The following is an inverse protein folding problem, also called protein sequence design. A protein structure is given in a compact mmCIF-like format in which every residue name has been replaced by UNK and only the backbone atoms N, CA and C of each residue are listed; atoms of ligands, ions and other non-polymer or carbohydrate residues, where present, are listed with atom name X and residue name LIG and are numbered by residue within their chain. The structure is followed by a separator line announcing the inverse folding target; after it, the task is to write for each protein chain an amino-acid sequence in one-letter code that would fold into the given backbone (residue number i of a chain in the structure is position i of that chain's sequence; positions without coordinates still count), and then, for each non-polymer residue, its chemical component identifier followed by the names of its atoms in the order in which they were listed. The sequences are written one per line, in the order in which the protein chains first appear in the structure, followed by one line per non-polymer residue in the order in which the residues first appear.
data_IF_635415583485
#
_entry.id   IF_635415583485
#
_cell.length_a   1.000
_cell.length_b   1.000
_cell.length_c   1.000
_cell.angle_alpha   90.00
_cell.angle_beta   90.00
_cell.angle_gamma   90.00
#
_symmetry.space_group_name_H-M   'P 1'
#
loop_
_entity.id
_entity.type
_entity.pdbx_description
1 polymer ?
#
# COMPACT_ATOMS: atom_id res chain seq x y z
N UNK A 1 -22.96 -3.96 -1.39
CA UNK A 1 -21.53 -4.32 -1.02
C UNK A 1 -20.63 -4.29 -2.47
N UNK A 2 -19.46 -2.90 -1.95
CA UNK A 2 -19.19 -2.38 -3.13
C UNK A 2 -18.16 -3.31 -3.67
N UNK A 3 -17.27 -3.36 -4.55
CA UNK A 3 -16.46 -4.47 -5.19
C UNK A 3 -15.05 -3.68 -5.15
N UNK A 4 -14.15 -3.99 -4.88
CA UNK A 4 -12.82 -3.57 -4.54
C UNK A 4 -11.08 -4.09 -4.86
N UNK A 5 -10.18 -3.54 -5.67
CA UNK A 5 -9.31 -4.45 -5.86
C UNK A 5 -7.85 -3.96 -5.63
N UNK A 6 -6.92 -4.89 -5.82
CA UNK A 6 -5.36 -4.24 -5.46
C UNK A 6 -4.49 -4.00 -6.49
N UNK A 7 -3.79 -2.85 -6.92
CA UNK A 7 -2.53 -2.91 -7.45
C UNK A 7 -1.55 -3.05 -6.39
N UNK A 8 -0.59 -3.50 -7.11
CA UNK A 8 0.93 -4.02 -6.22
C UNK A 8 1.79 -3.79 -7.42
N UNK A 9 3.02 -3.17 -7.01
CA UNK A 9 4.15 -2.95 -7.56
C UNK A 9 4.72 -3.27 -7.01
N UNK A 10 5.78 -4.10 -7.82
CA UNK A 10 7.30 -4.71 -7.43
C UNK A 10 8.55 -4.61 -7.75
N UNK A 11 9.49 -4.48 -6.87
CA UNK A 11 11.01 -4.24 -6.99
C UNK A 11 11.17 -5.97 -7.55
N UNK A 12 12.04 -5.90 -8.79
CA UNK A 12 12.45 -6.78 -9.56
C UNK A 12 13.97 -6.73 -9.15
N UNK A 13 14.40 -8.05 -8.85
CA UNK A 13 15.69 -7.87 -8.45
C UNK A 13 16.67 -9.63 -8.43
N UNK A 14 17.70 -9.74 -8.59
CA UNK A 14 18.83 -11.03 -9.38
C UNK A 14 18.23 -11.96 -8.33
N UNK A 15 18.06 -13.17 -8.68
CA UNK A 15 17.61 -14.48 -7.90
C UNK A 15 18.86 -14.57 -7.10
N UNK A 16 19.74 -14.48 -7.37
CA UNK A 16 21.42 -14.69 -6.87
C UNK A 16 22.08 -13.84 -5.93
N UNK A 17 22.09 -12.92 -6.80
CA UNK A 17 22.82 -11.09 -6.09
C UNK A 17 22.20 -10.86 -5.22
N UNK A 18 20.59 -10.47 -5.37
CA UNK A 18 19.60 -9.55 -4.95
C UNK A 18 19.56 -8.19 -4.96
N UNK A 19 20.73 -7.67 -6.36
CA UNK A 19 20.86 -6.41 -7.01
C UNK A 19 19.14 -6.49 -7.97
N UNK A 20 18.77 -4.89 -7.98
CA UNK A 20 17.92 -4.29 -8.49
C UNK A 20 18.07 -4.75 -10.26
N UNK A 21 16.91 -5.57 -10.86
CA UNK A 21 17.35 -5.97 -12.46
C UNK A 21 16.42 -5.41 -13.19
N UNK A 22 16.45 -4.81 -14.20
CA UNK A 22 16.29 -4.18 -15.37
C UNK A 22 15.47 -4.84 -16.17
N UNK A 23 14.47 -6.08 -15.62
CA UNK A 23 14.00 -6.71 -16.45
C UNK A 23 12.56 -6.95 -16.79
N UNK A 24 11.65 -6.28 -16.25
CA UNK A 24 10.50 -5.58 -16.33
C UNK A 24 9.68 -5.53 -17.63
N UNK A 25 9.77 -5.56 -19.00
CA UNK A 25 9.15 -5.39 -20.27
C UNK A 25 10.23 -6.97 -20.54
N UNK A 26 10.77 -7.28 -20.14
CA UNK A 26 11.03 -9.04 -20.31
C UNK A 26 9.99 -9.76 -19.36
N UNK A 27 9.78 -10.04 -18.15
CA UNK A 27 8.64 -10.62 -17.80
C UNK A 27 7.37 -10.48 -18.10
N UNK A 28 6.80 -9.06 -18.58
CA UNK A 28 5.76 -8.78 -19.07
C UNK A 28 5.46 -9.66 -20.84
N UNK A 29 6.62 -9.92 -21.09
CA UNK A 29 6.73 -10.51 -22.56
C UNK A 29 6.91 -12.03 -22.42
N UNK A 30 7.10 -12.84 -21.05
CA UNK A 30 6.82 -13.70 -20.85
C UNK A 30 5.50 -14.46 -20.37
N UNK A 31 5.04 -13.19 -19.66
CA UNK A 31 3.47 -13.59 -19.17
C UNK A 31 2.57 -13.83 -20.85
N UNK A 32 1.64 -14.48 -20.45
CA UNK A 32 0.76 -15.07 -21.50
C UNK A 32 -0.58 -14.03 -20.45
N UNK A 33 -0.86 -13.59 -19.52
CA UNK A 33 -1.47 -12.75 -18.48
C UNK A 33 -1.56 -11.46 -18.61
N UNK A 34 -2.77 -10.85 -18.59
CA UNK A 34 -2.80 -9.47 -18.91
C UNK A 34 -2.75 -8.84 -17.35
N UNK A 35 -2.30 -9.40 -16.43
CA UNK A 35 -2.40 -8.41 -14.88
C UNK A 35 -1.29 -8.71 -14.51
N UNK A 36 0.07 -8.41 -15.49
CA UNK A 36 1.17 -8.32 -15.36
C UNK A 36 1.31 -6.98 -16.35
N UNK A 37 1.85 -5.86 -15.79
CA UNK A 37 2.27 -4.61 -16.27
C UNK A 37 3.67 -3.95 -15.94
N UNK A 38 4.35 -3.17 -17.26
CA UNK A 38 5.45 -2.72 -16.96
C UNK A 38 5.31 -1.36 -16.35
N UNK A 39 6.08 -0.99 -14.96
CA UNK A 39 5.81 0.30 -14.95
C UNK A 39 7.02 1.12 -15.29
N UNK A 40 7.01 2.40 -14.54
CA UNK A 40 7.96 3.56 -14.74
C UNK A 40 9.53 3.33 -15.43
N UNK A 41 9.97 2.10 -14.24
CA UNK A 41 11.00 1.62 -14.68
C UNK A 41 10.87 0.21 -15.08
N UNK A 42 12.42 -0.53 -15.52
CA UNK A 42 12.35 -1.86 -15.67
C UNK A 42 12.71 -2.53 -14.75
N UNK A 43 13.41 -1.79 -13.44
CA UNK A 43 13.12 -2.66 -12.18
C UNK A 43 11.99 -3.07 -11.31
N UNK A 44 10.39 -2.32 -12.22
CA UNK A 44 9.51 -2.37 -11.19
C UNK A 44 8.58 -3.59 -12.11
N UNK A 45 7.58 -4.23 -11.22
CA UNK A 45 6.93 -5.27 -12.15
C UNK A 45 5.30 -4.66 -11.51
N UNK A 46 3.97 -4.26 -12.07
CA UNK A 46 3.17 -3.96 -11.63
C UNK A 46 1.78 -5.41 -11.75
N UNK A 47 0.96 -5.74 -10.93
CA UNK A 47 0.27 -6.44 -11.00
C UNK A 47 -1.40 -6.09 -10.34
N UNK A 48 -2.13 -6.29 -10.71
CA UNK A 48 -3.77 -5.94 -10.48
C UNK A 48 -4.54 -7.57 -10.33
N UNK A 49 -5.18 -7.06 -9.12
CA UNK A 49 -6.42 -8.28 -9.11
C UNK A 49 -7.62 -8.06 -9.49
N UNK A 50 -8.36 -9.06 -9.98
CA UNK A 50 -10.29 -8.73 -10.77
C UNK A 50 -10.50 -7.74 -9.22
N UNK A 51 -11.40 -7.08 -9.62
CA UNK A 51 -12.48 -6.35 -8.73
C UNK A 51 -13.25 -7.23 -7.83
N UNK A 52 -13.27 -7.87 -6.48
CA UNK A 52 -13.92 -8.87 -5.70
C UNK A 52 -15.04 -8.06 -4.59
N UNK A 53 -15.73 -8.99 -4.04
CA UNK A 53 -16.89 -8.20 -3.10
C UNK A 53 -16.39 -9.03 -1.86
N UNK A 54 -16.04 -10.20 -1.77
CA UNK A 54 -15.41 -11.18 -0.98
C UNK A 54 -14.07 -10.58 -0.25
N UNK A 55 -13.94 -10.69 0.70
CA UNK A 55 -12.21 -10.23 1.02
C UNK A 55 -11.41 -11.70 0.79
N UNK A 56 -11.86 -12.97 1.02
CA UNK A 56 -11.12 -14.07 0.97
C UNK A 56 -10.86 -14.21 -0.70
N UNK A 57 -11.90 -13.75 -1.30
CA UNK A 57 -11.48 -14.27 -2.92
C UNK A 57 -10.34 -13.02 -2.84
N UNK A 58 -10.56 -12.01 -2.76
CA UNK A 58 -9.85 -10.71 -2.66
C UNK A 58 -8.10 -11.28 -2.37
N UNK A 59 -7.97 -12.21 -1.18
CA UNK A 59 -6.67 -12.20 -0.38
C UNK A 59 -6.19 -13.44 -1.40
N UNK A 60 -6.80 -14.26 -1.77
CA UNK A 60 -6.47 -15.48 -3.15
C UNK A 60 -6.29 -14.85 -3.93
N UNK A 61 -6.80 -14.00 -4.73
CA UNK A 61 -6.51 -13.47 -6.47
C UNK A 61 -5.06 -12.61 -5.51
N UNK A 62 -4.79 -12.02 -5.11
CA UNK A 62 -3.47 -11.33 -4.33
C UNK A 62 -2.45 -12.28 -4.26
N UNK A 63 -2.79 -13.24 -3.88
CA UNK A 63 -1.70 -14.32 -3.43
C UNK A 63 -1.47 -15.10 -4.77
N UNK A 64 -2.01 -15.46 -5.85
CA UNK A 64 -2.06 -15.72 -6.81
C UNK A 64 -1.37 -14.59 -8.15
N UNK A 65 -1.58 -13.43 -7.93
CA UNK A 65 -1.19 -12.33 -8.50
C UNK A 65 0.59 -12.12 -8.01
N UNK A 66 0.40 -12.21 -6.87
CA UNK A 66 1.82 -12.20 -6.41
C UNK A 66 2.98 -13.72 -6.86
N UNK A 67 2.16 -14.41 -7.24
CA UNK A 67 2.49 -16.00 -7.59
C UNK A 67 3.17 -15.88 -8.95
N UNK A 68 2.02 -14.91 -10.18
CA UNK A 68 2.04 -15.06 -10.62
C UNK A 68 3.18 -14.88 -11.05
N UNK A 69 3.56 -13.18 -10.82
CA UNK A 69 4.78 -12.58 -10.66
C UNK A 69 6.17 -13.34 -10.25
N UNK A 70 6.49 -13.61 -9.47
CA UNK A 70 7.24 -14.62 -9.01
C UNK A 70 7.84 -15.34 -9.70
N UNK A 71 6.85 -16.08 -10.42
CA UNK A 71 7.37 -17.73 -11.31
C UNK A 71 7.43 -17.00 -12.81
N UNK A 72 6.85 -15.80 -13.16
CA UNK A 72 6.93 -14.85 -14.35
C UNK A 72 8.75 -14.69 -14.33
N UNK A 73 8.79 -14.07 -13.17
CA UNK A 73 10.06 -13.39 -12.79
C UNK A 73 11.24 -14.05 -12.95
N UNK A 74 11.02 -15.55 -12.50
CA UNK A 74 12.10 -16.71 -12.36
C UNK A 74 12.69 -17.39 -13.66
N UNK A 75 11.91 -16.70 -15.29
CA UNK A 75 12.21 -17.22 -16.07
C UNK A 75 13.22 -16.24 -16.54
N UNK A 76 13.14 -15.41 -16.38
CA UNK A 76 14.41 -14.26 -16.87
C UNK A 76 15.63 -14.39 -15.52
N UNK A 77 15.58 -15.10 -14.84
CA UNK A 77 16.78 -15.01 -13.48
C UNK A 77 16.20 -13.94 -12.71
N UNK A 78 15.07 -13.36 -12.28
CA UNK A 78 14.70 -12.75 -11.73
C UNK A 78 13.55 -13.25 -10.65
N UNK A 79 13.76 -12.09 -9.06
CA UNK A 79 12.84 -13.35 -8.40
C UNK A 79 11.84 -11.07 -8.05
N UNK A 80 10.83 -11.16 -7.45
CA UNK A 80 9.91 -10.27 -7.04
C UNK A 80 10.17 -10.08 -5.88
N UNK A 81 10.15 -8.85 -5.02
CA UNK A 81 10.53 -8.49 -3.90
C UNK A 81 9.29 -6.97 -3.27
N UNK A 82 8.41 -7.54 -2.38
CA UNK A 82 7.57 -6.51 -1.88
C UNK A 82 8.49 -5.37 -1.22
N UNK A 83 9.02 -4.48 -2.03
CA UNK A 83 10.00 -3.50 -1.45
C UNK A 83 9.58 -2.12 -2.08
N UNK A 84 8.90 -1.46 -1.13
CA UNK A 84 8.64 -0.27 -1.86
C UNK A 84 9.55 1.21 -2.36
N UNK A 85 11.20 0.92 -2.23
CA UNK A 85 12.12 1.62 -2.21
C UNK A 85 13.66 0.72 -2.31
N UNK A 86 14.14 0.93 -3.48
CA UNK A 86 15.08 -0.15 -3.24
C UNK A 86 16.18 0.26 -2.14
N UNK A 87 16.59 -0.82 -1.41
CA UNK A 87 17.48 -0.71 -0.92
C UNK A 87 18.96 -0.46 -0.91
N UNK A 88 19.54 -1.17 -2.32
CA UNK A 88 20.72 -1.30 -2.54
C UNK A 88 20.73 -0.35 -3.66
N UNK A 89 21.96 0.62 -4.01
CA UNK A 89 22.17 1.24 -5.33
C UNK A 89 21.16 1.11 -6.21
N UNK A 90 20.55 1.81 -7.27
CA UNK A 90 20.13 1.45 -8.34
C UNK A 90 20.56 2.51 -9.24
N UNK A 91 20.53 2.36 -11.23
CA UNK A 91 20.92 3.22 -11.87
C UNK A 91 18.98 2.96 -12.66
N UNK A 92 17.87 3.72 -12.29
CA UNK A 92 17.15 2.66 -13.25
C UNK A 92 17.01 3.30 -14.78
N UNK A 93 16.10 1.92 -15.38
CA UNK A 93 16.18 2.15 -16.60
C UNK A 93 14.54 2.06 -17.04
N UNK A 94 14.14 3.50 -17.78
CA UNK A 94 12.90 3.60 -18.31
C UNK A 94 12.32 2.63 -19.01
N UNK A 95 10.95 2.50 -18.53
CA UNK A 95 10.12 1.08 -19.58
C UNK A 95 10.48 1.92 -20.98
N UNK A 96 11.11 1.11 -21.82
CA UNK A 96 10.42 2.42 -23.61
C UNK A 96 9.15 2.18 -24.06
N UNK A 97 8.90 4.02 -24.54
CA UNK A 97 7.75 4.04 -24.71
C UNK A 97 7.54 5.68 -24.50
N UNK A 98 7.01 6.29 -25.89
CA UNK A 98 7.10 8.03 -26.27
C UNK A 98 6.58 8.68 -24.72
N UNK A 99 5.84 7.93 -24.14
CA UNK A 99 5.09 8.91 -22.69
C UNK A 99 5.73 8.28 -21.64
N UNK A 100 6.45 7.52 -21.45
CA UNK A 100 7.90 7.59 -20.41
C UNK A 100 9.15 8.62 -20.92
N UNK A 101 9.42 8.21 -21.89
CA UNK A 101 10.61 9.48 -22.59
C UNK A 101 10.05 11.22 -22.40
N UNK A 102 8.91 11.15 -22.76
CA UNK A 102 8.46 12.47 -22.22
C UNK A 102 8.40 12.92 -20.92
N UNK A 103 7.88 11.70 -20.31
CA UNK A 103 7.90 11.99 -18.30
C UNK A 103 9.49 12.53 -18.26
N UNK A 104 10.45 11.67 -18.82
CA UNK A 104 11.96 11.49 -18.17
C UNK A 104 12.59 12.92 -18.78
N UNK A 105 11.95 13.43 -20.11
CA UNK A 105 12.46 14.66 -20.41
C UNK A 105 12.18 16.25 -19.55
N UNK A 106 10.79 15.99 -19.81
CA UNK A 106 9.91 16.89 -18.21
C UNK A 106 10.48 16.99 -17.05
N UNK A 107 10.33 15.89 -16.19
CA UNK A 107 10.74 16.45 -14.74
C UNK A 107 12.21 15.76 -14.45
N UNK A 108 12.84 15.19 -15.58
CA UNK A 108 14.82 15.24 -15.38
C UNK A 108 14.96 14.00 -14.24
N UNK A 109 15.67 14.58 -13.25
CA UNK A 109 16.24 14.03 -11.92
C UNK A 109 15.00 13.42 -11.01
N UNK A 110 13.67 14.01 -11.17
CA UNK A 110 12.75 13.74 -10.41
C UNK A 110 12.55 12.27 -10.86
N UNK A 111 12.08 12.31 -12.42
CA UNK A 111 11.93 10.57 -12.94
C UNK A 111 13.29 9.97 -12.89
N UNK A 112 14.16 10.20 -13.34
CA UNK A 112 15.64 9.51 -13.63
C UNK A 112 15.73 8.60 -12.32
N UNK A 113 15.83 9.17 -11.12
CA UNK A 113 16.32 9.00 -10.09
C UNK A 113 14.99 7.91 -9.18
N UNK A 114 13.81 7.89 -9.55
CA UNK A 114 12.96 7.07 -9.01
C UNK A 114 12.87 6.10 -9.17
N UNK A 115 12.32 4.90 -8.32
CA UNK A 115 12.38 3.55 -7.89
C UNK A 115 11.39 3.43 -6.92
N UNK A 116 9.80 3.34 -7.16
CA UNK A 116 9.00 3.07 -5.49
C UNK A 116 7.68 2.66 -6.02
N UNK A 117 7.52 1.79 -4.95
CA UNK A 117 6.75 0.70 -5.46
C UNK A 117 5.34 0.92 -4.70
N UNK A 118 4.22 1.27 -4.87
CA UNK A 118 2.83 1.32 -4.56
C UNK A 118 2.33 0.10 -4.02
N UNK A 119 0.62 0.45 -3.20
CA UNK A 119 0.13 -0.48 -3.09
C UNK A 119 -1.64 0.22 -3.26
N UNK A 120 -2.21 0.20 -4.10
CA UNK A 120 -3.25 0.87 -4.68
C UNK A 120 -4.57 0.29 -4.70
N UNK A 121 -5.36 1.11 -3.83
CA UNK A 121 -6.68 0.08 -3.79
C UNK A 121 -7.97 1.12 -4.21
N UNK A 122 -8.23 0.22 -5.26
CA UNK A 122 -9.55 0.98 -5.71
C UNK A 122 -10.91 0.39 -5.52
N UNK A 123 -11.84 1.33 -4.96
CA UNK A 123 -12.94 0.79 -4.83
C UNK A 123 -14.07 1.88 -5.45
N UNK A 124 -15.10 0.57 -5.97
CA UNK A 124 -16.41 1.25 -6.63
C UNK A 124 -17.28 2.35 -6.25
N UNK A 125 -17.44 3.17 -6.93
CA UNK A 125 -18.72 4.64 -6.42
C UNK A 125 -19.62 4.09 -7.52
N UNK A 126 -20.66 4.98 -6.78
CA UNK A 126 -21.80 4.92 -7.73
C UNK A 126 -21.87 5.95 -8.85
N UNK A 127 -21.15 7.42 -8.87
CA UNK A 127 -20.70 8.34 -9.86
C UNK A 127 -19.98 9.43 -8.93
N UNK A 128 -19.21 10.24 -9.85
CA UNK A 128 -18.48 11.21 -9.75
C UNK A 128 -18.75 12.24 -8.56
N UNK A 129 -20.14 12.60 -8.28
CA UNK A 129 -20.28 13.41 -7.40
C UNK A 129 -20.51 12.45 -6.28
N UNK A 130 -20.66 11.00 -5.92
CA UNK A 130 -20.50 10.34 -4.46
C UNK A 130 -19.09 9.92 -4.21
N UNK A 131 -17.76 10.38 -5.56
CA UNK A 131 -16.64 9.42 -5.78
C UNK A 131 -15.75 10.94 -5.03
N UNK A 132 -16.31 12.33 -4.73
CA UNK A 132 -15.93 13.32 -4.84
C UNK A 132 -16.27 13.73 -3.34
N UNK A 133 -17.33 13.24 -3.09
CA UNK A 133 -18.04 13.45 -1.51
C UNK A 133 -16.98 12.57 -0.98
N UNK A 134 -17.02 11.57 -1.75
CA UNK A 134 -16.10 10.35 -0.28
C UNK A 134 -14.47 10.73 -0.45
N UNK A 135 -13.85 11.33 -1.35
CA UNK A 135 -12.39 12.03 -1.55
C UNK A 135 -12.20 13.15 -0.21
N UNK A 136 -13.27 13.60 -0.08
CA UNK A 136 -13.49 14.93 0.53
C UNK A 136 -13.23 14.29 2.07
N UNK A 137 -13.65 13.10 2.19
CA UNK A 137 -14.24 12.94 3.76
C UNK A 137 -13.22 11.98 4.10
N UNK A 138 -12.46 10.88 3.39
CA UNK A 138 -11.69 10.01 3.45
C UNK A 138 -9.81 10.85 3.67
N UNK A 139 -9.82 12.05 2.93
CA UNK A 139 -8.02 13.06 3.21
C UNK A 139 -8.06 12.91 4.64
N UNK A 140 -8.59 13.10 5.59
CA UNK A 140 -7.62 12.66 7.08
C UNK A 140 -7.56 11.82 7.65
N UNK A 141 -7.96 10.42 7.21
CA UNK A 141 -7.63 9.28 7.76
C UNK A 141 -6.68 8.67 6.46
N UNK A 142 -6.37 8.67 5.21
CA UNK A 142 -4.77 8.62 4.45
C UNK A 142 -3.59 8.64 5.03
N UNK A 143 -3.69 9.40 6.27
CA UNK A 143 -2.40 9.39 6.66
C UNK A 143 -1.92 8.08 7.41
N UNK A 144 -3.43 7.36 8.00
CA UNK A 144 -3.26 6.41 8.67
C UNK A 144 -3.33 4.91 7.86
N UNK A 145 -3.23 4.87 6.70
CA UNK A 145 -2.89 3.95 5.62
C UNK A 145 -1.54 4.14 5.37
N UNK A 146 -1.11 5.01 5.04
CA UNK A 146 0.38 5.40 5.10
C UNK A 146 1.32 4.50 6.04
N UNK A 147 0.73 5.12 7.68
CA UNK A 147 1.39 4.35 8.48
C UNK A 147 1.14 3.17 8.62
N UNK A 148 0.58 2.33 8.38
CA UNK A 148 0.38 0.74 8.82
C UNK A 148 0.86 -0.09 7.32
N UNK A 149 1.01 0.59 6.48
CA UNK A 149 1.67 0.03 5.00
C UNK A 149 3.17 -0.08 5.31
N UNK A 150 3.77 0.91 5.80
CA UNK A 150 5.41 1.53 5.62
C UNK A 150 5.79 0.34 5.40
N UNK A 151 7.30 0.30 4.33
CA UNK A 151 8.08 -0.75 3.79
C UNK A 151 8.99 -0.27 2.82
N UNK A 152 9.51 1.26 3.41
CA UNK A 152 10.59 2.01 2.62
C UNK A 152 11.83 2.79 3.10
N UNK A 153 12.06 1.99 4.62
CA UNK A 153 13.32 2.64 5.41
C UNK A 153 14.82 2.86 4.61
N UNK A 154 14.86 2.40 3.93
CA UNK A 154 16.17 2.43 2.59
C UNK A 154 15.93 2.48 1.61
N UNK A 155 17.22 3.98 0.73
CA UNK A 155 17.10 4.35 0.21
C UNK A 155 18.56 4.60 -0.38
N UNK A 156 18.92 3.56 -1.61
CA UNK A 156 20.08 3.79 -3.04
C UNK A 156 21.50 3.30 -1.59
N UNK A 157 21.37 2.53 -0.49
CA UNK A 157 22.33 1.94 0.09
C UNK A 157 22.17 2.53 1.55
N UNK A 158 21.03 3.70 1.74
CA UNK A 158 21.17 4.42 3.05
C UNK A 158 20.30 3.96 3.64
N UNK A 159 20.26 3.84 5.61
CA UNK A 159 19.22 4.56 6.11
C UNK A 159 18.44 5.71 5.67
N UNK A 160 17.41 5.88 5.66
CA UNK A 160 16.64 7.21 5.08
C UNK A 160 16.31 7.53 6.75
N UNK A 161 16.07 6.61 7.58
CA UNK A 161 15.69 7.44 9.37
C UNK A 161 14.08 7.46 9.16
N UNK A 162 13.58 7.09 7.89
CA UNK A 162 11.98 6.82 7.59
C UNK A 162 11.22 5.69 7.74
N UNK A 163 10.28 5.42 7.94
CA UNK A 163 9.51 4.17 8.01
C UNK A 163 8.80 3.80 6.51
N UNK A 164 8.21 5.09 5.80
CA UNK A 164 8.35 5.18 4.20
C UNK A 164 9.10 6.25 3.80
N UNK A 165 10.35 5.95 3.32
CA UNK A 165 10.58 7.39 2.49
C UNK A 165 10.18 7.20 0.85
N UNK A 166 9.13 6.15 0.24
CA UNK A 166 8.66 6.16 -1.10
C UNK A 166 7.82 7.06 -0.78
N UNK A 167 7.28 7.93 0.27
CA UNK A 167 6.08 9.18 0.52
C UNK A 167 6.84 10.19 0.39
N UNK A 168 8.10 10.21 0.50
CA UNK A 168 9.30 11.44 0.69
C UNK A 168 9.67 11.43 -0.85
N UNK A 169 9.89 10.55 -1.13
CA UNK A 169 10.36 10.22 -2.97
C UNK A 169 9.12 10.72 -4.11
N UNK A 170 8.10 10.16 -3.59
CA UNK A 170 6.57 10.22 -4.43
C UNK A 170 6.62 12.02 -4.18
N UNK A 171 6.60 12.57 -2.89
CA UNK A 171 6.07 14.22 -2.46
C UNK A 171 6.81 15.20 -3.75
N UNK A 172 8.33 14.77 -4.44
CA UNK A 172 8.89 15.27 -5.43
C UNK A 172 7.92 16.01 -6.79
N UNK A 173 6.81 14.93 -6.85
CA UNK A 173 6.02 15.49 -8.36
C UNK A 173 5.09 16.33 -7.91
N UNK A 174 5.06 17.22 -8.48
CA UNK A 174 4.12 18.41 -8.30
C UNK A 174 3.07 18.49 -7.76
N UNK A 175 2.52 17.20 -8.35
CA UNK A 175 0.93 16.72 -8.65
C UNK A 175 0.67 15.62 -7.32
N UNK A 176 1.87 15.24 -6.39
CA UNK A 176 1.64 14.34 -5.21
C UNK A 176 1.53 15.09 -4.13
N UNK A 177 0.52 14.34 -3.36
CA UNK A 177 -0.07 15.01 -2.00
C UNK A 177 -1.36 15.22 -2.03
N UNK A 178 -1.98 15.77 -0.77
CA UNK A 178 -3.09 15.80 -0.18
C UNK A 178 -3.84 16.53 -1.12
N UNK A 179 -4.96 16.79 -1.36
CA UNK A 179 -5.76 18.20 -1.86
C UNK A 179 -6.46 18.69 -1.12
N UNK A 180 -6.87 19.80 -1.09
CA UNK A 180 -8.09 21.12 -0.69
C UNK A 180 -9.95 19.91 -0.84
N UNK A 181 -10.60 20.52 -0.01
CA UNK A 181 -12.16 19.92 -0.47
C UNK A 181 -12.44 20.52 -1.75
N UNK A 182 -12.65 19.34 -2.71
CA UNK A 182 -13.40 19.90 -3.52
C UNK A 182 -15.04 19.98 -3.80
N UNK A 183 -16.13 19.53 -2.63
CA UNK A 183 -16.82 19.96 -2.71
C UNK A 183 -18.22 19.76 -3.81
N UNK A 184 -17.67 19.25 -5.26
CA UNK A 184 -18.60 19.21 -6.14
C UNK A 184 -17.50 18.25 -7.18
N UNK A 185 -18.24 17.69 -8.06
CA UNK A 185 -17.44 16.66 -9.59
C UNK A 185 -17.52 17.55 -9.86
N UNK A 186 -18.10 18.40 -10.60
CA UNK A 186 -17.68 19.99 -11.14
C UNK A 186 -16.17 20.70 -11.03
N UNK A 187 -16.20 20.72 -9.50
CA UNK A 187 -14.97 21.31 -9.34
C UNK A 187 -13.65 20.50 -9.05
N UNK A 188 -14.15 19.72 -9.28
CA UNK A 188 -13.13 18.26 -8.98
C UNK A 188 -12.36 18.25 -10.28
N UNK A 189 -13.16 18.33 -11.78
CA UNK A 189 -12.98 18.35 -12.65
C UNK A 189 -12.48 19.33 -13.22
N UNK A 190 -12.55 20.41 -12.86
CA UNK A 190 -12.04 21.92 -13.14
C UNK A 190 -10.89 22.19 -12.74
N UNK A 191 -10.30 21.20 -11.65
CA UNK A 191 -9.37 21.51 -11.31
C UNK A 191 -8.70 20.65 -11.61
N UNK A 192 -9.12 19.54 -12.14
CA UNK A 192 -7.92 18.37 -12.96
C UNK A 192 -7.80 18.78 -14.49
N UNK A 193 -8.51 19.90 -14.75
CA UNK A 193 -8.32 20.62 -16.39
C UNK A 193 -7.42 21.72 -16.10
N UNK A 194 -7.84 22.43 -15.02
CA UNK A 194 -6.77 23.20 -14.99
C UNK A 194 -5.45 22.53 -14.85
N UNK A 195 -4.87 22.09 -13.94
CA UNK A 195 -3.60 21.66 -13.82
C UNK A 195 -3.45 20.46 -14.89
N UNK A 196 -3.94 20.30 -16.06
CA UNK A 196 -3.56 19.47 -17.15
C UNK A 196 -3.06 20.86 -18.18
N UNK A 197 -3.87 21.81 -18.39
CA UNK A 197 -3.80 23.00 -18.78
C UNK A 197 -2.33 23.66 -18.70
N UNK A 198 -1.78 23.53 -17.40
CA UNK A 198 -0.52 24.08 -17.24
C UNK A 198 0.96 23.34 -17.66
N UNK A 199 0.28 22.80 -18.64
CA UNK A 199 1.15 21.14 -19.22
C UNK A 199 2.28 20.65 -18.25
N UNK A 200 2.09 20.72 -17.26
CA UNK A 200 2.86 20.12 -16.23
C UNK A 200 2.95 18.59 -16.28
N UNK A 201 1.29 17.79 -16.17
CA UNK A 201 1.32 16.84 -16.12
C UNK A 201 1.35 16.07 -17.67
N UNK A 202 1.82 14.69 -18.13
CA UNK A 202 2.08 14.60 -19.18
C UNK A 202 0.15 14.04 -19.84
N UNK A 203 -0.27 13.86 -18.68
CA UNK A 203 -1.70 13.14 -19.14
C UNK A 203 -2.33 12.99 -17.64
N UNK A 204 -3.24 12.43 -17.70
CA UNK A 204 -4.19 12.40 -16.72
C UNK A 204 -3.88 10.94 -15.30
N UNK A 205 -3.21 9.71 -15.94
CA UNK A 205 -2.41 9.20 -15.79
C UNK A 205 -1.48 9.40 -14.07
N UNK A 206 -0.42 11.02 -15.10
CA UNK A 206 0.03 12.08 -13.93
C UNK A 206 -0.50 12.66 -12.64
N UNK A 207 -2.10 12.65 -12.70
CA UNK A 207 -2.71 13.40 -11.28
C UNK A 207 -2.40 12.55 -9.95
N UNK A 208 -1.33 12.83 -9.56
CA UNK A 208 -0.71 11.91 -8.28
C UNK A 208 -1.01 11.92 -7.06
N UNK A 209 -2.16 12.66 -7.08
CA UNK A 209 -2.91 12.91 -5.65
C UNK A 209 -3.13 11.63 -4.54
N UNK A 210 -3.27 11.96 -3.37
CA UNK A 210 -2.84 11.00 -2.06
C UNK A 210 -4.34 10.22 -2.33
N UNK A 211 -5.64 10.61 -3.19
CA UNK A 211 -6.35 9.64 -3.70
C UNK A 211 -7.34 10.44 -4.60
N UNK A 212 -7.39 9.75 -5.86
CA UNK A 212 -8.35 10.64 -6.60
C UNK A 212 -9.63 9.37 -7.20
N UNK A 213 -10.29 10.09 -8.13
CA UNK A 213 -11.06 9.56 -8.79
C UNK A 213 -10.18 8.74 -10.18
N UNK A 214 -10.65 7.38 -10.21
CA UNK A 214 -9.98 6.71 -11.63
C UNK A 214 -10.12 7.02 -12.72
N UNK A 215 -9.61 7.54 -13.66
CA UNK A 215 -10.09 8.18 -15.06
C UNK A 215 -10.79 6.92 -15.73
N UNK A 216 -10.26 5.64 -15.55
CA UNK A 216 -10.79 4.30 -16.37
C UNK A 216 -11.41 3.46 -16.01
N UNK A 217 -11.89 3.66 -14.89
CA UNK A 217 -13.21 2.95 -13.92
C UNK A 217 -13.48 3.40 -13.54
N UNK A 218 -14.92 3.60 -12.73
CA UNK A 218 -15.35 4.24 -11.69
C UNK A 218 -15.56 3.90 -10.73
N UNK A 219 -14.24 4.10 -9.89
CA UNK A 219 -13.77 4.17 -8.68
C UNK A 219 -12.99 5.36 -7.66
N UNK A 220 -12.85 5.13 -6.66
CA UNK A 220 -12.11 5.99 -5.73
C UNK A 220 -10.93 4.93 -5.71
N UNK A 221 -9.56 5.69 -5.97
CA UNK A 221 -8.64 5.04 -6.40
C UNK A 221 -7.56 5.78 -5.01
N UNK A 222 -7.44 5.09 -4.29
CA UNK A 222 -6.25 5.21 -2.97
C UNK A 222 -4.25 4.72 -2.91
N UNK A 223 -3.63 5.98 -3.37
CA UNK A 223 -2.12 5.38 -3.33
C UNK A 223 -1.31 5.69 -2.49
N UNK A 224 -1.81 6.23 -1.36
CA UNK A 224 -1.29 6.77 -0.37
C UNK A 224 0.40 5.45 0.14
N UNK A 225 0.00 4.26 -0.09
CA UNK A 225 0.24 3.06 0.47
C UNK A 225 1.49 2.69 0.06
N UNK A 226 2.81 2.29 0.64
CA UNK A 226 3.93 1.50 0.25
C UNK A 226 3.46 -0.06 -0.22
N UNK A 227 3.57 -0.54 -1.00
CA UNK A 227 3.51 -1.90 -1.40
C UNK A 227 4.25 -2.58 0.26
N UNK A 228 3.18 -3.44 0.38
CA UNK A 228 3.13 -4.13 1.62
C UNK A 228 3.99 -5.38 1.77
N UNK A 229 5.07 -5.61 2.71
CA UNK A 229 5.53 -6.82 2.78
C UNK A 229 4.84 -7.89 2.93
N UNK A 230 4.00 -7.99 3.67
CA UNK A 230 3.06 -8.87 3.96
C UNK A 230 1.55 -9.13 3.00
N UNK A 231 1.23 -9.58 2.35
CA UNK A 231 0.22 -10.04 1.59
C UNK A 231 -1.21 -9.56 2.56
N UNK A 232 -1.35 -9.86 4.16
CA UNK A 232 -2.27 -10.01 4.52
C UNK A 232 -2.84 -8.05 5.53
N UNK A 233 -0.88 -7.58 4.60
CA UNK A 233 -1.38 -6.18 5.49
C UNK A 233 -1.71 -5.55 4.10
N UNK A 234 -1.61 -5.96 3.01
CA UNK A 234 -2.59 -5.10 1.99
C UNK A 234 -3.64 -5.46 2.07
N UNK A 235 -4.54 -6.96 2.18
CA UNK A 235 -5.44 -7.06 2.57
C UNK A 235 -6.47 -6.24 3.38
N UNK A 236 -5.39 -5.56 4.66
CA UNK A 236 -6.08 -4.55 5.77
C UNK A 236 -6.35 -3.78 4.66
N UNK A 237 -5.23 -3.09 4.41
CA UNK A 237 -5.46 -1.75 3.69
C UNK A 237 -6.70 -1.83 2.83
N UNK A 238 -6.67 -2.75 2.06
CA UNK A 238 -7.94 -2.84 1.24
C UNK A 238 -9.09 -2.85 2.04
N UNK A 239 -9.50 -3.25 3.11
CA UNK A 239 -10.66 -3.72 4.05
C UNK A 239 -10.94 -1.96 5.07
N UNK A 240 -9.89 -1.60 5.26
CA UNK A 240 -10.18 -0.34 5.69
C UNK A 240 -10.19 0.52 4.69
N UNK A 241 -9.57 0.64 3.43
CA UNK A 241 -10.16 1.57 2.55
C UNK A 241 -11.79 1.64 1.88
N UNK A 242 -12.20 0.13 1.81
CA UNK A 242 -13.36 -0.36 1.20
C UNK A 242 -14.44 0.68 2.51
N UNK A 243 -14.13 0.09 3.89
CA UNK A 243 -14.59 0.38 4.63
C UNK A 243 -14.66 2.04 4.91
N UNK A 244 -13.40 2.78 4.47
CA UNK A 244 -13.76 4.62 4.55
C UNK A 244 -14.26 4.75 3.23
N UNK A 245 -14.25 4.22 2.15
CA UNK A 245 -15.23 4.76 1.24
C UNK A 245 -16.76 4.60 1.45
N UNK A 246 -17.03 3.35 2.11
CA UNK A 246 -19.05 3.27 2.35
C UNK A 246 -19.02 3.95 3.53
N UNK A 247 -18.16 4.38 4.49
CA UNK A 247 -18.67 5.29 5.60
C UNK A 247 -18.71 6.48 5.09
N UNK A 248 -17.86 7.17 4.25
CA UNK A 248 -17.76 8.36 3.71
C UNK A 248 -19.43 8.71 2.78
N UNK A 249 -19.36 7.68 2.14
CA UNK A 249 -20.29 7.50 1.41
C UNK A 249 -21.69 7.55 2.22
N UNK A 250 -21.96 7.23 3.11
CA UNK A 250 -23.20 6.79 4.05
C UNK A 250 -23.50 8.03 4.76
N UNK A 251 -21.90 9.02 4.91
CA UNK A 251 -22.22 10.32 5.54
C UNK A 251 -22.85 11.14 4.63
N UNK A 252 -22.36 11.34 3.57
CA UNK A 252 -22.90 12.28 2.56
C UNK A 252 -23.92 12.04 2.36
N UNK A 253 -24.92 11.14 1.70
CA UNK A 253 -26.49 10.39 1.96
C UNK A 253 -27.13 11.20 3.30
N UNK A 254 -26.03 11.22 4.21
CA UNK A 254 -26.94 11.33 5.43
C UNK A 254 -26.91 12.84 5.63
N UNK A 255 -26.14 13.31 4.90
CA UNK A 255 -26.37 15.45 5.16
C UNK A 255 -24.99 15.63 5.73
N UNK A 256 -24.24 14.70 6.13
CA UNK A 256 -22.94 14.41 7.51
C UNK A 256 -22.08 15.54 6.34
N UNK A 257 -21.55 16.69 6.63
CA UNK A 257 -20.29 17.59 6.13
C UNK A 257 -19.12 17.16 6.45
N UNK A 258 -18.21 17.04 5.23
CA UNK A 258 -16.91 16.59 5.61
C UNK A 258 -15.70 16.88 6.76
N UNK A 259 -14.91 16.98 7.10
CA UNK A 259 -13.98 17.56 8.05
C UNK A 259 -13.43 18.78 7.71
N UNK A 260 -13.59 19.70 8.07
CA UNK A 260 -12.50 20.92 7.63
C UNK A 260 -11.31 20.93 8.37
N UNK A 261 -10.25 19.89 7.56
CA UNK A 261 -8.79 20.24 8.11
C UNK A 261 -8.34 20.42 7.23
N UNK A 262 -7.35 21.38 7.73
CA UNK A 262 -6.57 22.11 5.96
C UNK A 262 -5.53 21.39 5.83
N UNK A 263 -5.62 21.82 4.50
CA UNK A 263 -4.33 20.19 3.88
C UNK A 263 -3.09 20.31 4.10
N UNK A 264 -2.46 21.92 4.48
CA UNK A 264 -1.55 21.93 5.43
C UNK A 264 -1.12 20.64 6.32
N UNK A 265 -2.24 20.63 7.05
CA UNK A 265 -2.19 19.84 8.53
C UNK A 265 -2.58 18.53 8.04
N UNK A 266 -3.09 17.93 7.11
CA UNK A 266 -3.43 16.14 6.38
C UNK A 266 -1.82 16.33 6.03
N UNK A 267 -1.07 16.84 5.00
CA UNK A 267 0.50 17.05 4.69
C UNK A 267 1.20 16.94 5.65
N UNK A 268 1.47 17.13 6.95
CA UNK A 268 1.70 16.99 8.22
C UNK A 268 1.98 15.81 9.09
N UNK A 269 0.12 15.49 8.73
CA UNK A 269 0.02 14.56 9.24
C UNK A 269 0.50 12.89 8.30
N UNK A 270 0.46 13.50 6.88
CA UNK A 270 1.19 12.10 6.00
C UNK A 270 2.84 12.39 6.34
N UNK A 271 3.54 13.22 6.36
CA UNK A 271 5.10 13.29 7.00
C UNK A 271 5.25 13.04 7.74
N UNK A 272 4.25 12.58 9.37
CA UNK A 272 4.78 12.35 10.05
C UNK A 272 4.37 10.57 10.24
N UNK A 273 3.70 10.18 9.75
CA UNK A 273 3.19 8.96 9.06
C UNK A 273 4.07 8.10 8.22
N UNK A 274 4.59 8.83 7.07
CA UNK A 274 6.35 8.32 6.47
C UNK A 274 7.31 8.32 7.57
N UNK A 275 7.42 9.70 8.40
CA UNK A 275 9.08 9.21 9.47
C UNK A 275 9.08 8.49 10.08
N UNK A 276 7.61 8.30 10.87
CA UNK A 276 7.79 7.24 12.27
C UNK A 276 6.92 6.09 12.26
N UNK A 277 6.30 5.92 10.89
CA UNK A 277 5.27 4.94 10.56
C UNK A 277 4.31 4.42 12.04
N UNK A 278 4.27 2.86 12.47
CA UNK A 278 3.86 2.96 14.20
C UNK A 278 4.38 2.65 14.86
N UNK A 279 5.92 2.98 14.80
CA UNK A 279 6.49 3.38 16.13
C UNK A 279 6.76 4.86 16.78
N UNK A 280 5.72 5.47 16.38
CA UNK A 280 5.60 6.53 16.94
C UNK A 280 4.31 6.80 17.34
N UNK A 281 4.14 8.04 17.37
CA UNK A 281 2.67 9.16 17.43
C UNK A 281 2.16 10.04 16.19
N UNK A 282 1.04 9.50 15.74
CA UNK A 282 0.53 10.00 14.62
C UNK A 282 -0.17 10.99 15.02
N UNK A 283 -1.01 12.06 14.01
CA UNK A 283 -1.94 13.00 13.86
C UNK A 283 -3.09 12.35 14.11
N UNK A 284 -4.11 12.15 15.18
CA UNK A 284 -5.31 12.16 15.23
C UNK A 284 -6.22 12.31 14.02
N UNK A 285 -7.06 11.88 12.87
CA UNK A 285 -7.50 12.28 12.41
C UNK A 285 -8.41 13.45 12.00
N UNK A 286 -9.50 13.84 13.23
CA UNK A 286 -10.57 14.30 13.63
C UNK A 286 -10.12 15.35 14.66
N UNK A 287 -9.30 15.20 15.55
CA UNK A 287 -8.59 16.38 16.30
C UNK A 287 -7.37 17.30 16.11
N UNK A 288 -6.49 16.42 15.17
CA UNK A 288 -5.65 16.92 14.55
C UNK A 288 -3.99 16.55 15.50
N UNK A 289 -4.52 16.22 16.75
CA UNK A 289 -3.33 16.42 17.70
C UNK A 289 -2.65 14.92 17.63
N UNK A 290 -0.95 14.73 17.86
CA UNK A 290 -0.44 13.95 18.51
C UNK A 290 -1.12 12.78 19.11
N UNK A 291 -1.39 11.60 18.88
CA UNK A 291 -1.58 10.95 19.61
C UNK A 291 -0.65 9.13 19.38
N UNK A 292 -1.02 8.08 20.15
CA UNK A 292 0.03 6.77 19.69
C UNK A 292 -0.80 6.43 18.60
N UNK A 293 0.57 5.63 17.89
CA UNK A 293 0.21 5.01 16.54
C UNK A 293 -0.79 4.02 16.34
N UNK A 294 -1.12 2.95 17.74
CA UNK A 294 -1.47 2.39 17.70
C UNK A 294 -3.24 2.38 18.18
N UNK A 295 -3.78 3.45 19.26
CA UNK A 295 -4.47 4.24 19.46
C UNK A 295 -5.15 4.89 18.10
N UNK A 296 -4.22 5.73 17.43
CA UNK A 296 -4.86 6.38 16.07
C UNK A 296 -5.40 5.05 15.27
N UNK A 297 -4.27 4.05 15.06
CA UNK A 297 -5.13 3.24 13.77
C UNK A 297 -6.57 2.37 14.47
N UNK A 298 -6.62 2.11 15.59
CA UNK A 298 -7.69 1.30 16.17
C UNK A 298 -8.69 2.57 16.55
N UNK A 299 -8.62 4.05 16.04
CA UNK A 299 -9.43 4.89 15.94
C UNK A 299 -10.12 5.25 14.19
N UNK A 300 -8.98 4.88 13.52
CA UNK A 300 -9.30 4.21 12.01
C UNK A 300 -10.76 2.86 11.95
N UNK A 301 -10.18 1.98 12.31
CA UNK A 301 -10.82 0.76 12.84
C UNK A 301 -12.52 1.12 13.63
N UNK A 302 -12.50 1.72 14.38
CA UNK A 302 -13.73 2.13 15.34
C UNK A 302 -14.57 2.91 14.21
N UNK A 303 -14.08 3.56 13.40
CA UNK A 303 -14.74 4.57 12.43
C UNK A 303 -15.38 3.86 11.52
N UNK A 304 -14.93 2.83 10.64
CA UNK A 304 -15.16 1.88 9.47
C UNK A 304 -15.91 1.12 10.04
N UNK A 305 -15.77 0.71 11.35
CA UNK A 305 -16.08 -0.67 12.05
C UNK A 305 -17.82 -0.93 11.96
N UNK A 306 -18.84 -0.36 12.42
CA UNK A 306 -20.62 -0.16 11.50
C UNK A 306 -20.17 -1.10 9.96
N UNK A 307 -19.78 -0.36 9.11
CA UNK A 307 -19.93 -0.54 7.79
C UNK A 307 -19.30 -2.13 7.76
N UNK A 308 -17.90 -2.10 8.49
CA UNK A 308 -17.24 -3.97 8.43
C UNK A 308 -18.44 -4.93 8.77
N UNK A 309 -18.80 -4.55 10.32
CA UNK A 309 -19.91 -5.02 10.66
C UNK A 309 -20.97 -5.46 9.97
N UNK A 310 -21.80 -4.59 8.94
CA UNK A 310 -22.85 -4.83 7.73
C UNK A 310 -22.26 -5.82 6.85
N UNK A 311 -21.08 -5.91 5.93
CA UNK A 311 -20.88 -6.79 5.20
C UNK A 311 -20.13 -7.90 5.98
N UNK A 312 -20.02 -8.01 7.21
CA UNK A 312 -19.27 -9.50 7.63
C UNK A 312 -17.68 -9.54 8.01
N UNK A 313 -16.89 -8.68 7.48
CA UNK A 313 -15.47 -8.32 7.80
C UNK A 313 -14.62 -7.70 8.95
N UNK A 314 -15.88 -7.56 9.70
CA UNK A 314 -15.30 -6.50 11.38
C UNK A 314 -13.86 -7.48 11.74
N UNK A 315 -14.64 -9.06 12.59
CA UNK A 315 -13.27 -9.31 12.74
C UNK A 315 -12.35 -10.05 11.64
N UNK A 316 -12.33 -10.21 10.85
CA UNK A 316 -11.39 -10.18 10.00
C UNK A 316 -10.28 -9.12 9.87
N UNK A 317 -10.81 -7.77 9.66
CA UNK A 317 -10.08 -6.30 10.11
C UNK A 317 -9.72 -6.13 11.25
N UNK A 318 -10.00 -6.67 12.54
CA UNK A 318 -9.42 -6.50 13.57
C UNK A 318 -8.40 -7.42 13.86
N UNK A 319 -8.65 -8.80 13.59
CA UNK A 319 -7.37 -9.97 13.69
C UNK A 319 -6.19 -9.52 12.77
N UNK A 320 -6.48 -8.78 11.97
CA UNK A 320 -5.42 -8.47 10.62
C UNK A 320 -4.70 -7.64 11.25
N UNK A 321 -5.09 -5.89 12.01
CA UNK A 321 -4.69 -5.34 12.29
C UNK A 321 -4.00 -5.95 13.98
N UNK A 322 -4.61 -6.68 14.60
CA UNK A 322 -3.85 -6.99 15.70
C UNK A 322 -2.34 -7.58 15.30
N UNK A 323 -2.90 -8.56 14.31
CA UNK A 323 -1.39 -9.45 13.91
C UNK A 323 -0.50 -8.12 13.15
N UNK A 324 -0.89 -7.11 12.56
CA UNK A 324 0.30 -6.22 11.95
C UNK A 324 1.19 -5.36 13.33
N UNK A 325 -0.02 -5.14 14.34
CA UNK A 325 0.35 -3.92 15.42
C UNK A 325 1.19 -5.23 16.17
N UNK A 326 1.34 -5.99 16.60
CA UNK A 326 2.01 -7.03 17.33
C UNK A 326 3.82 -7.07 16.02
N UNK A 327 3.48 -7.86 15.07
CA UNK A 327 4.58 -8.11 14.22
C UNK A 327 5.24 -6.58 14.28
N UNK A 328 4.80 -5.43 13.73
CA UNK A 328 4.81 -4.24 12.97
C UNK A 328 4.83 -4.69 11.71
N UNK A 329 5.53 -2.77 11.11
CA UNK A 329 5.13 -3.07 9.42
C UNK A 329 6.13 -3.73 8.69
N UNK A 330 6.67 -3.65 7.46
CA UNK A 330 7.84 -4.00 6.54
C UNK A 330 8.66 -3.23 7.10
N UNK A 331 8.83 -1.91 7.52
CA UNK A 331 9.81 -1.28 7.29
C UNK A 331 10.66 -1.77 8.53
N UNK A 332 9.73 -1.91 9.75
CA UNK A 332 10.34 -2.62 11.09
C UNK A 332 10.86 -4.20 10.77
N UNK A 333 10.53 -5.01 9.73
CA UNK A 333 11.07 -5.95 9.18
C UNK A 333 12.23 -6.31 8.66
N UNK A 334 12.85 -5.46 7.70
CA UNK A 334 13.94 -4.65 7.02
C UNK A 334 14.48 -4.18 7.87
N UNK A 335 14.59 -3.58 8.90
CA UNK A 335 15.32 -2.86 10.01
C UNK A 335 15.80 -4.24 10.46
N UNK A 336 15.19 -4.79 11.04
CA UNK A 336 15.61 -6.24 11.70
C UNK A 336 16.64 -7.04 10.87
N UNK A 337 16.27 -7.18 9.52
CA UNK A 337 17.15 -8.39 8.29
C UNK A 337 18.14 -7.75 8.61
N UNK A 338 18.10 -6.19 8.41
CA UNK A 338 19.69 -5.48 8.57
C UNK A 338 20.72 -5.81 9.60
N UNK A 339 19.75 -5.58 10.75
CA UNK A 339 20.67 -5.27 12.12
C UNK A 339 21.00 -6.77 12.46
N UNK A 340 21.15 -7.51 11.81
CA UNK A 340 21.88 -9.47 11.68
C UNK A 340 22.93 -9.32 11.52
N UNK A 341 23.68 -8.82 10.65
CA UNK A 341 24.53 -8.76 9.82
C UNK A 341 25.22 -7.49 9.55
N UNK A 342 24.57 -6.49 9.08
CA UNK A 342 24.56 -5.37 8.36
C UNK A 342 24.52 -5.31 6.89
N UNK A 343 24.36 -6.25 6.41
CA UNK A 343 24.26 -6.77 5.18
C UNK A 343 22.33 -6.33 4.48
N UNK A 344 22.77 -5.40 3.41
CA UNK A 344 21.51 -4.88 3.04
C UNK A 344 20.74 -5.84 1.74
N UNK A 345 21.84 -7.17 1.23
CA UNK A 345 21.58 -8.57 0.63
C UNK A 345 19.93 -9.26 1.51
N UNK A 346 20.74 -9.37 2.77
CA UNK A 346 20.13 -9.44 3.74
C UNK A 346 18.46 -9.16 3.96
N UNK A 347 18.09 -7.59 3.61
CA UNK A 347 16.55 -7.33 3.91
C UNK A 347 16.48 -7.52 2.08
N UNK A 348 16.52 -7.66 1.36
CA UNK A 348 16.41 -8.15 -0.22
C UNK A 348 16.03 -9.58 -0.35
N UNK A 349 16.98 -10.45 0.37
CA UNK A 349 16.91 -11.88 0.42
C UNK A 349 15.61 -11.96 1.23
N UNK A 350 15.59 -11.42 2.86
CA UNK A 350 13.86 -11.63 3.27
C UNK A 350 13.05 -10.73 2.66
N UNK A 351 13.21 -9.55 1.90
CA UNK A 351 11.56 -9.37 1.40
C UNK A 351 11.68 -10.28 0.47
N UNK A 352 12.41 -10.97 -0.35
CA UNK A 352 11.57 -12.25 -1.77
C UNK A 352 11.04 -13.12 -0.84
N UNK A 353 12.06 -13.80 0.14
CA UNK A 353 11.36 -14.58 1.02
C UNK A 353 9.88 -14.59 1.88
N UNK A 354 9.61 -13.76 2.12
CA UNK A 354 8.34 -13.13 2.84
C UNK A 354 7.16 -12.70 1.53
N UNK A 355 7.63 -12.03 0.60
CA UNK A 355 6.56 -11.69 -0.79
C UNK A 355 6.22 -12.82 -1.51
N UNK A 356 6.77 -13.87 -1.32
CA UNK A 356 6.43 -14.87 -1.85
C UNK A 356 6.20 -16.36 -0.66
N UNK A 357 5.76 -16.24 0.03
CA UNK A 357 5.68 -16.97 1.76
C UNK A 357 3.75 -17.75 1.04
N UNK A 358 3.87 -18.99 0.72
CA UNK A 358 2.62 -19.79 0.25
C UNK A 358 1.57 -19.48 1.37
N UNK A 359 0.64 -18.93 0.99
CA UNK A 359 -1.09 -18.49 1.57
C UNK A 359 -2.03 -19.55 1.58
N UNK A 360 -2.77 -20.08 2.39
CA UNK A 360 -4.31 -20.33 3.07
C UNK A 360 -4.72 -19.34 2.77
N UNK A 361 -6.24 -19.58 2.24
CA UNK A 361 -7.42 -18.46 2.88
C UNK A 361 -6.93 -17.89 4.30
N UNK A 362 -7.01 -16.73 4.54
CA UNK A 362 -7.66 -15.92 5.66
C UNK A 362 -8.51 -16.81 6.76
N UNK A 363 -9.43 -17.35 6.37
CA UNK A 363 -10.36 -18.37 7.18
C UNK A 363 -9.22 -19.81 8.09
N UNK A 364 -8.44 -20.10 6.76
CA UNK A 364 -7.66 -21.52 7.71
C UNK A 364 -6.64 -20.68 8.46
N UNK A 365 -6.40 -19.54 8.53
CA UNK A 365 -5.27 -19.12 9.55
C UNK A 365 -5.99 -18.33 10.45
N UNK A 366 -7.24 -18.23 10.53
CA UNK A 366 -8.40 -18.07 11.78
C UNK A 366 -8.59 -19.28 12.49
N UNK A 367 -8.76 -19.98 11.87
CA UNK A 367 -9.27 -21.66 12.53
C UNK A 367 -8.21 -22.27 12.98
N UNK A 368 -7.13 -22.56 12.64
CA UNK A 368 -5.52 -22.28 13.00
C UNK A 368 -4.97 -22.09 14.03
N UNK A 369 -5.21 -20.09 14.07
CA UNK A 369 -5.31 -19.59 15.45
C UNK A 369 -5.78 -19.77 16.74
N UNK A 370 -7.12 -20.31 16.55
CA UNK A 370 -8.45 -20.48 17.26
C UNK A 370 -8.21 -22.15 18.02
N UNK A 371 -6.98 -22.76 17.80
CA UNK A 371 -7.31 -24.21 17.96
C UNK A 371 -6.24 -23.92 19.40
N UNK A 372 -6.91 -24.47 20.83
CA UNK A 372 -6.08 -24.31 21.86
C UNK A 372 -4.85 -25.02 21.88
N UNK A 373 -4.06 -24.74 21.93
CA UNK A 373 -2.42 -25.43 21.84
C UNK A 373 -2.84 -26.68 23.40
N UNK A 374 -3.21 -27.86 23.04
CA UNK A 374 -2.96 -28.63 23.78
C UNK A 374 -1.80 -28.97 24.55
N UNK A 375 -2.10 -28.50 25.49
CA UNK A 375 -0.88 -29.24 26.74
C UNK A 375 -1.10 -30.20 27.52
N UNK A 376 -0.40 -31.12 26.72
CA UNK A 376 -0.54 -32.71 27.30
C UNK A 376 0.46 -32.43 28.93
N UNK A 377 -0.66 -32.58 29.55
CA UNK A 377 0.07 -32.92 31.11
C UNK A 377 0.02 -34.33 31.25
N UNK A 378 1.18 -34.97 30.90
CA UNK A 378 1.03 -36.38 31.18
C UNK A 378 2.32 -36.18 32.37
N UNK A 379 2.27 -36.55 33.45
CA UNK A 379 2.92 -37.45 34.56
C UNK A 379 4.46 -37.04 34.61
N UNK A 380 4.69 -36.42 35.97
CA UNK A 380 5.64 -36.64 36.77
C UNK A 380 5.42 -37.29 38.39
N UNK A 381 4.59 -38.03 38.50
CA UNK A 381 4.40 -38.32 40.40
C UNK A 381 5.93 -39.99 40.26
N UNK A 382 6.52 -39.63 41.32
CA UNK A 382 7.56 -40.65 41.91
C UNK A 382 8.45 -39.61 42.72
N UNK A 383 8.05 -39.85 43.75
CA UNK A 383 8.48 -40.90 45.26
C UNK A 383 10.15 -40.73 45.68
N UNK A 384 10.37 -39.88 47.03
CA UNK A 384 11.32 -40.62 47.69
C UNK A 384 11.22 -39.57 49.11
N UNK A 385 10.52 -40.05 50.03
CA UNK A 385 11.60 -39.73 51.62
C UNK A 385 12.58 -40.71 51.91
N UNK A 386 13.13 -40.42 52.79
CA UNK A 386 12.81 -39.51 54.14
C UNK A 386 13.87 -38.44 54.26
#
# INVERSE_FOLDING_TARGET
MRTFGIEEEFLLVDAVTGEPRPVGRQVVEQSFDDRLTCEVTQEQLETATRPHRDVNDLALDLARCRTLADETALRVGARVAALATSPQPVLPLACPGSRYDEVRERFALTASDQVTCGCHVHVAVEDDDEGVAVLDRIRPWLPVLLALSTNSPYWNGADTGYASYRSQAWGRWPMAGPCDLFGTAERYHATVEALLETAVPVDLGQIYFDARLNHQYPTVEVRVSDVCLYSDDAVLIALLTRGLVETAAREWHAGVPPLEIPTATVRMASWRAGRFGMAGRLLHPVTATPQDAGDVALALLQHVRPVLRDQGDAEIAESLLRQLLARGTGARRQRAALSRRGDLRDVVSEAVRVTNLPRGGITDQHEAAARPASRSFAGFLGWGRP
#
